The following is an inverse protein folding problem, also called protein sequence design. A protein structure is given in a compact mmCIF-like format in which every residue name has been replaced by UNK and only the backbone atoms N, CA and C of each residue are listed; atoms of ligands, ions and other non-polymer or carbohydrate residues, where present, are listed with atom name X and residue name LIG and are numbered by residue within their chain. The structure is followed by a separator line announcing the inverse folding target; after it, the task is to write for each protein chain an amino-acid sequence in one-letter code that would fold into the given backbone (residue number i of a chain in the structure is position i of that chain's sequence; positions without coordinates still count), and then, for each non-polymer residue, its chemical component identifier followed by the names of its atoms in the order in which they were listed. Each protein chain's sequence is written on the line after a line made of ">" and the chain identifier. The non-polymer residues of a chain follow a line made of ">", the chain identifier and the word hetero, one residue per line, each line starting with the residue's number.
data_IF_563775321214
#
_entry.id   IF_563775321214
#
_cell.length_a   1.000
_cell.length_b   1.000
_cell.length_c   1.000
_cell.angle_alpha   90.00
_cell.angle_beta   90.00
_cell.angle_gamma   90.00
#
_symmetry.space_group_name_H-M   'P 1'
#
loop_
_entity.id
_entity.type
_entity.pdbx_description
1 polymer ?
#
# COMPACT_ATOMS: atom_id res chain seq x y z
N UNK A 1 15.89 -14.44 44.58
CA UNK A 1 14.47 -14.25 44.30
C UNK A 1 14.14 -13.80 42.71
N UNK A 2 13.82 -14.56 41.76
CA UNK A 2 13.94 -13.98 40.59
C UNK A 2 12.51 -13.61 39.77
N UNK A 3 12.56 -12.31 39.54
CA UNK A 3 11.24 -11.76 38.91
C UNK A 3 11.23 -12.41 37.58
N UNK A 4 9.56 -12.88 37.47
CA UNK A 4 9.36 -13.79 36.02
C UNK A 4 9.84 -12.80 34.81
N UNK A 5 10.32 -13.26 33.48
CA UNK A 5 10.27 -12.74 32.43
C UNK A 5 8.64 -12.88 31.26
N UNK A 6 8.09 -13.04 32.22
CA UNK A 6 6.21 -13.66 32.09
C UNK A 6 6.07 -12.12 31.11
N UNK A 7 6.41 -11.13 31.10
CA UNK A 7 5.52 -9.78 30.78
C UNK A 7 5.59 -9.65 29.22
N UNK A 8 7.14 -9.54 28.83
CA UNK A 8 7.30 -9.36 27.54
C UNK A 8 6.28 -10.29 26.51
N UNK A 9 6.76 -11.47 26.64
CA UNK A 9 6.57 -12.60 26.05
C UNK A 9 4.29 -12.17 25.85
N UNK A 10 3.89 -12.27 26.51
CA UNK A 10 2.65 -11.38 27.33
C UNK A 10 2.08 -10.61 26.25
N UNK A 11 2.64 -9.30 26.16
CA UNK A 11 2.29 -7.90 25.33
C UNK A 11 2.63 -8.33 23.72
N UNK A 12 4.01 -8.91 23.78
CA UNK A 12 4.33 -9.18 22.01
C UNK A 12 3.50 -9.76 21.59
N UNK A 13 2.76 -10.90 22.05
CA UNK A 13 1.77 -11.80 21.50
C UNK A 13 0.20 -11.40 21.49
N UNK A 14 -0.25 -10.39 22.60
CA UNK A 14 -1.59 -9.28 22.05
C UNK A 14 -0.98 -8.40 20.91
N UNK A 15 0.48 -7.83 21.13
CA UNK A 15 0.60 -7.04 19.93
C UNK A 15 0.23 -7.18 18.94
N UNK A 16 0.88 -8.55 18.59
CA UNK A 16 0.92 -9.57 17.11
C UNK A 16 -0.64 -9.87 16.60
N UNK A 17 -1.24 -10.12 18.11
CA UNK A 17 -2.71 -10.33 17.26
C UNK A 17 -3.75 -9.01 16.89
N UNK A 18 -3.22 -8.00 18.22
CA UNK A 18 -4.00 -6.79 17.35
C UNK A 18 -3.67 -6.33 16.63
N UNK A 19 -2.42 -6.22 15.39
CA UNK A 19 -2.17 -6.39 14.42
C UNK A 19 -2.42 -7.02 13.29
N UNK A 20 -2.70 -8.42 13.69
CA UNK A 20 -3.66 -9.15 12.37
C UNK A 20 -5.08 -9.31 12.56
N UNK A 21 -5.93 -8.52 14.00
CA UNK A 21 -7.38 -8.04 14.27
C UNK A 21 -7.38 -7.10 13.16
N UNK A 22 -6.50 -6.26 13.10
CA UNK A 22 -6.45 -4.69 12.37
C UNK A 22 -6.58 -4.92 10.49
N UNK A 23 -5.53 -6.07 10.42
CA UNK A 23 -5.36 -6.30 9.07
C UNK A 23 -7.11 -6.91 8.74
N UNK A 24 -7.67 -7.96 9.00
CA UNK A 24 -8.98 -8.72 9.39
C UNK A 24 -10.16 -7.45 9.16
N UNK A 25 -10.36 -6.68 9.91
CA UNK A 25 -10.87 -5.58 10.14
C UNK A 25 -10.68 -4.70 8.60
N UNK A 26 -9.71 -4.19 8.60
CA UNK A 26 -9.37 -3.59 6.92
C UNK A 26 -9.92 -4.41 5.32
N UNK A 27 -9.48 -5.60 5.81
CA UNK A 27 -9.90 -6.90 4.66
C UNK A 27 -11.34 -6.98 4.34
N UNK A 28 -12.23 -6.85 5.81
CA UNK A 28 -13.96 -6.70 5.82
C UNK A 28 -14.19 -5.52 5.40
N UNK A 29 -13.58 -4.47 4.74
CA UNK A 29 -14.25 -3.35 4.69
C UNK A 29 -14.67 -3.54 2.86
N UNK A 30 -15.54 -2.48 2.43
CA UNK A 30 -15.99 -2.43 0.91
C UNK A 30 -15.41 -1.46 0.62
N UNK A 31 -14.56 -1.72 -0.22
CA UNK A 31 -13.28 -0.97 -0.94
C UNK A 31 -13.63 -0.37 -2.47
N UNK A 32 -14.78 -0.53 -3.08
CA UNK A 32 -15.67 -0.20 -4.35
C UNK A 32 -15.97 1.05 -4.17
N UNK A 33 -16.12 1.95 -3.01
CA UNK A 33 -16.59 2.79 -3.20
C UNK A 33 -15.87 4.00 -3.50
N UNK A 34 -15.97 5.38 -4.64
CA UNK A 34 -15.66 6.03 -5.10
C UNK A 34 -15.22 7.19 -4.08
N UNK A 35 -14.08 7.77 -4.49
CA UNK A 35 -13.65 9.03 -4.41
C UNK A 35 -14.40 10.42 -4.07
N UNK A 36 -15.31 11.01 -3.45
CA UNK A 36 -16.08 11.80 -3.35
C UNK A 36 -17.21 11.44 -2.34
N UNK A 37 -17.64 10.32 -2.51
CA UNK A 37 -18.55 9.99 -1.81
C UNK A 37 -18.46 9.67 0.14
N UNK A 38 -20.07 10.24 0.48
CA UNK A 38 -19.62 9.92 2.25
C UNK A 38 -18.99 8.53 2.34
N UNK A 39 -19.04 7.15 2.19
CA UNK A 39 -18.72 6.15 1.99
C UNK A 39 -17.06 6.25 2.06
N UNK A 40 -16.58 6.76 0.74
CA UNK A 40 -15.46 7.02 0.42
C UNK A 40 -14.36 7.64 2.16
N UNK A 41 -15.11 9.09 2.40
CA UNK A 41 -14.95 9.80 3.64
C UNK A 41 -14.71 9.13 4.73
N UNK A 42 -15.33 8.24 4.87
CA UNK A 42 -15.54 7.23 5.96
C UNK A 42 -14.80 6.30 6.28
N UNK A 43 -14.43 5.73 5.00
CA UNK A 43 -13.44 4.43 5.09
C UNK A 43 -12.11 5.30 5.11
N UNK A 44 -11.97 6.76 4.71
CA UNK A 44 -10.46 6.87 4.80
C UNK A 44 -10.05 7.27 5.65
N UNK A 45 -11.17 7.79 6.77
CA UNK A 45 -11.34 7.85 8.42
C UNK A 45 -11.24 6.70 8.85
N UNK A 46 -11.19 5.53 8.96
CA UNK A 46 -11.16 4.61 9.40
C UNK A 46 -9.92 3.63 9.09
N UNK A 47 -8.83 4.13 7.96
CA UNK A 47 -7.79 3.70 7.17
C UNK A 47 -6.56 4.21 8.32
N UNK A 48 -7.00 5.88 8.65
CA UNK A 48 -6.14 6.72 9.05
C UNK A 48 -6.35 6.20 10.46
N UNK A 49 -7.17 5.78 10.85
CA UNK A 49 -7.41 4.99 12.27
C UNK A 49 -6.46 3.33 12.68
N UNK A 50 -6.68 3.04 11.74
CA UNK A 50 -5.83 1.50 11.46
C UNK A 50 -4.07 2.06 11.64
N UNK A 51 -3.89 2.90 10.80
CA UNK A 51 -2.38 3.55 11.02
C UNK A 51 -1.58 4.43 11.97
N UNK A 52 -3.28 4.83 12.61
CA UNK A 52 -2.31 5.35 14.01
C UNK A 52 -2.49 3.94 15.12
N UNK A 53 -2.94 3.53 15.11
CA UNK A 53 -3.15 2.38 15.69
C UNK A 53 -1.50 1.08 15.46
N UNK A 54 -1.32 0.80 14.28
CA UNK A 54 -0.24 0.59 13.60
C UNK A 54 1.14 1.00 14.17
N UNK A 55 1.13 2.12 14.13
CA UNK A 55 2.31 2.99 14.41
C UNK A 55 2.39 3.38 15.85
N UNK A 56 1.62 3.81 16.46
CA UNK A 56 2.06 3.34 17.83
C UNK A 56 2.26 2.09 18.10
N UNK A 57 1.73 0.99 17.46
CA UNK A 57 2.34 -0.36 17.94
C UNK A 57 3.68 -0.74 17.51
N UNK A 58 3.80 -0.20 16.77
CA UNK A 58 5.87 -0.42 16.61
C UNK A 58 6.58 0.60 16.72
N UNK A 59 6.09 1.96 17.52
CA UNK A 59 7.41 2.71 18.00
C UNK A 59 8.32 2.15 19.28
N UNK A 60 7.27 0.44 19.92
CA UNK A 60 8.35 0.31 20.80
C UNK A 60 8.77 -0.98 20.26
N UNK A 61 9.09 -1.15 18.91
CA UNK A 61 10.13 -2.22 18.01
C UNK A 61 8.62 -2.94 16.97
N UNK A 62 9.53 -3.31 15.94
CA UNK A 62 8.58 -4.46 14.98
C UNK A 62 8.16 -5.75 15.90
N UNK A 63 7.35 -6.26 15.27
CA UNK A 63 7.31 -7.67 15.75
C UNK A 63 8.17 -8.62 15.34
N UNK A 64 7.97 -10.07 15.85
CA UNK A 64 8.79 -11.21 15.07
C UNK A 64 8.06 -11.42 14.12
N UNK A 65 7.18 -11.83 14.88
CA UNK A 65 5.76 -12.74 13.51
C UNK A 65 5.59 -12.20 12.57
N UNK A 66 5.73 -13.21 11.46
CA UNK A 66 5.44 -12.91 10.24
C UNK A 66 4.16 -12.10 9.54
N UNK A 67 3.08 -12.89 10.48
CA UNK A 67 1.75 -12.11 9.79
C UNK A 67 1.56 -10.95 10.70
N UNK A 68 2.12 -11.01 11.68
CA UNK A 68 1.70 -9.36 12.42
C UNK A 68 2.27 -8.13 11.44
N UNK A 69 4.37 -8.38 11.40
CA UNK A 69 4.90 -7.66 9.93
C UNK A 69 4.06 -7.19 8.80
N UNK A 70 3.33 -8.34 8.22
CA UNK A 70 2.19 -8.60 7.09
C UNK A 70 1.13 -7.38 7.18
N UNK A 71 0.47 -7.61 8.54
CA UNK A 71 -0.73 -7.30 9.00
C UNK A 71 -0.38 -5.54 8.68
N UNK A 72 0.77 -5.25 9.23
CA UNK A 72 1.41 -3.48 9.63
C UNK A 72 1.34 -3.22 8.16
N UNK A 73 2.23 -3.92 7.87
CA UNK A 73 2.49 -3.44 6.04
C UNK A 73 1.58 -2.90 5.27
N UNK A 74 0.46 -4.23 5.02
CA UNK A 74 -0.67 -3.91 4.60
C UNK A 74 -1.44 -3.11 4.67
N UNK A 75 -1.82 -2.38 6.54
CA UNK A 75 -2.45 -1.21 6.65
C UNK A 75 -1.56 0.11 6.20
N UNK A 76 -0.72 0.14 6.62
CA UNK A 76 0.30 1.07 6.34
C UNK A 76 0.71 1.03 4.38
N UNK A 77 0.73 0.53 3.48
CA UNK A 77 0.24 0.29 2.23
C UNK A 77 -1.32 1.44 1.85
N UNK A 78 -2.16 1.49 3.04
CA UNK A 78 -3.37 2.19 2.36
C UNK A 78 -3.08 3.10 3.19
N UNK A 79 -1.90 3.80 3.19
CA UNK A 79 -1.42 5.38 3.86
C UNK A 79 -1.55 6.65 2.48
N UNK A 80 -1.14 7.57 3.15
CA UNK A 80 -1.43 8.77 2.63
C UNK A 80 -0.05 9.31 2.32
N UNK A 81 0.62 9.12 2.86
CA UNK A 81 1.95 9.29 2.83
C UNK A 81 3.41 8.65 2.34
N UNK A 82 3.86 9.12 1.82
CA UNK A 82 5.34 8.39 0.94
C UNK A 82 6.01 7.03 2.01
N UNK A 83 6.10 8.18 3.30
CA UNK A 83 6.63 7.80 4.81
C UNK A 83 5.98 6.30 5.03
N UNK A 84 4.91 6.33 5.69
CA UNK A 84 4.40 5.36 5.65
C UNK A 84 3.91 4.39 4.77
N UNK A 85 3.97 4.36 3.11
CA UNK A 85 3.83 3.00 2.85
C UNK A 85 5.44 2.80 2.34
N UNK A 86 6.68 3.52 2.85
CA UNK A 86 7.88 3.12 2.38
C UNK A 86 7.88 2.52 3.81
N UNK A 87 7.72 2.47 5.20
CA UNK A 87 7.83 1.80 6.26
C UNK A 87 7.05 0.48 5.59
N UNK A 88 5.78 0.32 5.32
CA UNK A 88 4.95 -0.90 4.97
C UNK A 88 6.06 -1.63 3.96
N UNK A 89 6.93 -1.07 2.91
CA UNK A 89 7.86 -2.09 2.06
C UNK A 89 8.87 -2.77 3.10
N UNK A 90 9.20 -2.14 4.13
CA UNK A 90 10.28 -2.73 4.83
C UNK A 90 9.93 -3.53 5.59
N UNK A 91 8.40 -3.33 6.26
CA UNK A 91 8.11 -4.76 7.03
C UNK A 91 7.70 -5.74 6.15
N UNK A 92 6.55 -5.60 5.38
CA UNK A 92 6.83 -6.38 3.98
C UNK A 92 8.10 -7.15 3.39
N UNK A 93 9.26 -6.48 3.69
CA UNK A 93 10.47 -7.25 2.99
C UNK A 93 10.86 -7.98 4.38
N UNK A 94 10.66 -7.55 5.36
CA UNK A 94 10.96 -8.37 6.44
C UNK A 94 10.09 -9.62 6.82
N UNK A 95 8.58 -9.62 6.54
CA UNK A 95 7.95 -10.61 6.60
C UNK A 95 8.39 -11.58 5.45
N UNK A 96 8.65 -11.01 4.29
CA UNK A 96 9.26 -12.07 3.18
C UNK A 96 10.31 -12.74 3.55
N UNK A 97 11.38 -12.13 4.51
CA UNK A 97 12.67 -12.72 4.81
C UNK A 97 11.98 -14.07 5.54
N UNK A 98 11.09 -13.88 6.51
CA UNK A 98 10.60 -14.97 7.40
C UNK A 98 9.11 -16.09 6.70
N UNK A 99 9.31 -15.87 5.49
CA UNK A 99 8.77 -16.54 4.33
C UNK A 99 7.03 -16.22 4.25
N UNK A 100 6.67 -15.32 4.63
CA UNK A 100 5.19 -15.38 4.95
C UNK A 100 4.91 -14.63 3.32
N UNK A 101 4.02 -15.60 2.78
CA UNK A 101 3.52 -15.84 1.29
C UNK A 101 2.61 -14.11 1.04
N UNK A 102 3.27 -13.91 -0.35
CA UNK A 102 2.75 -12.93 -0.71
C UNK A 102 3.25 -10.91 -0.40
N UNK A 103 3.97 -11.35 0.72
CA UNK A 103 5.16 -10.48 1.34
C UNK A 103 6.18 -9.68 0.54
N UNK A 104 6.16 -10.62 -0.83
CA UNK A 104 7.02 -10.22 -1.64
C UNK A 104 6.59 -9.19 -2.72
N UNK A 105 5.56 -9.65 -3.08
CA UNK A 105 4.38 -8.60 -3.52
C UNK A 105 3.84 -7.38 -3.09
N UNK A 106 3.79 -7.26 -2.03
CA UNK A 106 3.40 -5.99 -0.99
C UNK A 106 4.20 -5.31 -0.73
N UNK A 107 5.67 -5.93 -0.52
CA UNK A 107 6.69 -5.39 -0.39
C UNK A 107 6.89 -4.14 -1.74
N UNK A 108 6.91 -5.34 -2.97
CA UNK A 108 7.13 -4.04 -3.79
C UNK A 108 5.99 -3.24 -4.45
N UNK A 109 4.43 -3.38 -3.78
CA UNK A 109 3.77 -2.34 -4.21
C UNK A 109 3.53 -0.95 -2.74
N UNK A 110 4.22 -1.52 -1.62
CA UNK A 110 4.58 -0.24 -1.27
C UNK A 110 5.37 0.56 -1.36
N UNK A 111 6.27 -0.09 -1.84
CA UNK A 111 7.27 0.54 -2.20
C UNK A 111 7.14 1.33 -3.85
N UNK A 112 6.29 0.58 -4.64
CA UNK A 112 5.59 1.86 -5.80
C UNK A 112 4.99 2.82 -4.77
N UNK A 113 4.16 2.42 -4.39
CA UNK A 113 3.10 3.23 -3.82
C UNK A 113 3.77 4.41 -2.83
N UNK A 114 5.01 4.44 -2.62
CA UNK A 114 5.80 5.18 -1.80
C UNK A 114 6.68 6.68 -2.82
N UNK A 115 7.44 5.93 -3.95
CA UNK A 115 7.47 6.13 -4.93
C UNK A 115 7.08 7.36 -5.51
N UNK A 116 5.44 6.80 -5.86
CA UNK A 116 4.41 7.45 -6.62
C UNK A 116 3.94 8.83 -5.58
N UNK A 117 4.18 8.53 -4.51
CA UNK A 117 3.61 9.53 -3.43
C UNK A 117 4.87 10.89 -3.40
N UNK A 118 6.05 10.32 -3.93
CA UNK A 118 7.11 10.94 -3.92
C UNK A 118 7.41 11.78 -5.60
N UNK A 119 6.15 11.61 -6.37
CA UNK A 119 5.97 12.21 -7.78
C UNK A 119 7.12 11.09 -8.32
N UNK A 120 7.85 10.00 -7.94
CA UNK A 120 8.62 9.68 -8.86
C UNK A 120 8.02 8.07 -9.81
N UNK A 121 8.87 7.97 -10.67
CA UNK A 121 8.40 6.84 -11.43
C UNK A 121 8.43 5.40 -10.25
N UNK A 122 7.11 4.43 -10.08
CA UNK A 122 7.09 3.51 -9.62
C UNK A 122 8.07 2.23 -10.01
N UNK A 123 8.87 1.29 -9.25
CA UNK A 123 9.70 0.37 -10.37
C UNK A 123 8.81 -0.70 -10.21
N UNK A 124 8.17 -1.16 -9.84
CA UNK A 124 7.58 -2.26 -10.34
C UNK A 124 6.28 -2.32 -11.44
N UNK A 125 5.63 -1.35 -11.14
CA UNK A 125 4.25 -1.13 -12.15
C UNK A 125 2.89 -1.81 -11.33
N UNK A 126 3.20 -1.32 -9.79
CA UNK A 126 1.54 -2.40 -9.44
C UNK A 126 0.71 -1.23 -9.08
N UNK A 127 1.32 0.38 -8.82
CA UNK A 127 0.01 1.28 -8.70
C UNK A 127 -0.82 1.43 -10.21
N UNK A 128 -2.20 1.43 -9.84
CA UNK A 128 -2.70 1.76 -11.02
C UNK A 128 -3.20 2.80 -10.79
N UNK A 129 -3.89 4.05 -11.56
CA UNK A 129 -4.63 5.22 -11.17
C UNK A 129 -5.50 5.67 -12.04
N UNK A 130 -6.60 6.24 -12.09
CA UNK A 130 -7.52 7.08 -13.03
C UNK A 130 -6.67 7.95 -13.52
N UNK A 131 -6.75 8.64 -15.08
CA UNK A 131 -6.23 9.58 -15.25
C UNK A 131 -7.82 10.31 -16.08
N UNK A 132 -8.78 10.17 -15.99
CA UNK A 132 -9.66 11.29 -16.08
C UNK A 132 -10.59 10.57 -17.54
N UNK A 133 -9.65 9.49 -18.13
CA UNK A 133 -10.05 8.98 -19.40
C UNK A 133 -10.37 7.19 -19.45
N UNK A 134 -9.02 6.90 -18.52
CA UNK A 134 -9.34 5.13 -18.42
C UNK A 134 -8.38 5.66 -16.58
N UNK A 135 -8.20 3.83 -17.01
CA UNK A 135 -6.82 3.48 -15.67
C UNK A 135 -5.75 3.07 -16.55
N UNK A 136 -4.82 3.45 -15.69
CA UNK A 136 -3.58 3.20 -16.49
C UNK A 136 -2.30 3.07 -14.88
N UNK A 137 -1.13 2.20 -15.37
CA UNK A 137 0.01 2.61 -14.19
C UNK A 137 0.57 3.94 -14.41
N UNK A 138 0.50 4.23 -13.10
CA UNK A 138 1.99 5.20 -12.53
C UNK A 138 2.72 5.43 -13.40
N UNK A 139 3.75 6.41 -14.10
CA UNK A 139 4.94 6.22 -14.15
C UNK A 139 5.67 4.83 -13.71
N UNK A 140 6.49 4.11 -14.32
CA UNK A 140 7.22 3.08 -14.11
C UNK A 140 8.29 2.87 -14.80
N UNK A 141 9.63 2.87 -14.03
CA UNK A 141 10.95 3.18 -14.25
C UNK A 141 11.17 1.78 -15.31
N UNK A 142 11.57 2.55 -16.42
CA UNK A 142 12.00 1.67 -17.88
C UNK A 142 13.13 1.03 -17.63
N UNK A 143 14.03 1.10 -16.41
CA UNK A 143 14.98 0.16 -15.91
C UNK A 143 14.85 -0.97 -15.26
N UNK A 144 13.56 -0.70 -14.43
CA UNK A 144 13.68 -2.37 -14.44
C UNK A 144 12.69 -3.60 -14.79
N UNK A 145 13.46 -4.65 -15.19
CA UNK A 145 13.28 -5.63 -16.26
C UNK A 145 12.32 -6.52 -15.46
N UNK A 146 11.51 -7.15 -16.34
CA UNK A 146 10.72 -8.43 -15.76
C UNK A 146 11.18 -9.86 -14.86
N UNK A 147 11.87 -9.86 -15.00
CA UNK A 147 13.16 -10.86 -14.04
C UNK A 147 12.93 -10.27 -12.61
N UNK A 148 13.08 -8.96 -12.44
CA UNK A 148 13.18 -8.49 -11.03
C UNK A 148 11.83 -8.48 -10.57
N UNK A 149 10.79 -8.08 -11.31
CA UNK A 149 8.89 -7.89 -11.24
C UNK A 149 8.57 -9.51 -10.82
N UNK A 150 9.16 -10.25 -11.58
CA UNK A 150 8.98 -11.60 -11.21
C UNK A 150 9.72 -12.53 -9.58
N UNK A 151 10.52 -11.68 -9.75
CA UNK A 151 11.58 -12.16 -8.46
C UNK A 151 10.84 -11.53 -7.05
N UNK A 152 9.80 -10.44 -7.30
CA UNK A 152 8.81 -9.55 -6.09
C UNK A 152 7.24 -10.18 -6.65
N UNK A 153 7.18 -11.14 -7.06
CA UNK A 153 6.03 -11.86 -7.24
C UNK A 153 4.74 -10.90 -7.95
N UNK A 154 5.82 -9.85 -8.64
CA UNK A 154 4.53 -8.99 -9.73
C UNK A 154 5.11 -9.46 -10.89
N UNK A 155 4.02 -9.40 -11.43
CA UNK A 155 3.59 -9.79 -13.24
C UNK A 155 4.79 -9.38 -14.09
N UNK A 156 4.98 -9.48 -15.03
CA UNK A 156 5.28 -8.23 -16.00
C UNK A 156 4.86 -7.07 -16.69
N UNK A 157 5.67 -6.21 -17.19
CA UNK A 157 4.85 -5.09 -17.24
C UNK A 157 3.71 -5.07 -18.26
N UNK A 158 3.89 -5.71 -19.26
CA UNK A 158 2.91 -5.60 -20.24
C UNK A 158 1.51 -6.33 -19.53
N UNK A 159 1.79 -7.36 -19.16
CA UNK A 159 0.80 -8.03 -18.14
C UNK A 159 -0.04 -6.97 -17.37
N UNK A 160 0.48 -5.99 -16.49
CA UNK A 160 0.36 -4.74 -15.53
C UNK A 160 -0.52 -3.57 -16.22
N UNK A 161 0.17 -3.41 -17.65
CA UNK A 161 -0.54 -2.33 -17.85
C UNK A 161 -2.02 -3.43 -19.02
N UNK A 162 -2.07 -4.58 -19.29
CA UNK A 162 -3.20 -5.23 -19.74
C UNK A 162 -4.11 -4.67 -18.47
N UNK A 163 -3.67 -5.29 -17.45
CA UNK A 163 -4.60 -5.41 -15.62
C UNK A 163 -5.41 -3.58 -15.75
N UNK A 164 -4.78 -2.92 -16.18
CA UNK A 164 -5.08 -1.32 -15.83
C UNK A 164 -5.98 -1.00 -16.92
N UNK A 165 -5.48 -1.45 -18.22
CA UNK A 165 -6.71 -1.38 -19.49
C UNK A 165 -7.67 -1.76 -19.46
N UNK A 166 -7.92 -2.78 -18.77
CA UNK A 166 -9.10 -4.03 -18.52
C UNK A 166 -9.95 -3.67 -17.08
N UNK A 167 -9.40 -2.37 -16.34
CA UNK A 167 -10.75 -2.19 -15.46
C UNK A 167 -11.61 -1.56 -16.25
N UNK A 168 -12.87 -1.36 -15.84
CA UNK A 168 -14.43 -0.97 -16.12
C UNK A 168 -14.54 -0.31 -15.49
N UNK A 169 -14.29 0.53 -14.12
CA UNK A 169 -14.60 0.70 -13.08
C UNK A 169 -14.43 2.24 -13.45
N UNK A 170 -16.00 2.87 -12.95
CA UNK A 170 -16.16 4.08 -13.24
C UNK A 170 -15.37 5.06 -12.83
N UNK A 171 -14.87 6.51 -13.49
CA UNK A 171 -13.74 7.65 -12.65
C UNK A 171 -14.16 8.06 -12.05
N UNK A 172 -13.33 8.11 -10.62
CA UNK A 172 -13.71 9.18 -9.86
C UNK A 172 -13.90 10.36 -10.52
N UNK A 173 -14.60 11.41 -8.98
CA UNK A 173 -14.55 12.91 -9.38
C UNK A 173 -12.65 13.47 -9.66
N UNK A 174 -12.27 13.31 -10.98
CA UNK A 174 -11.40 14.25 -10.84
C UNK A 174 -10.75 15.44 -10.72
N UNK A 175 -11.84 16.47 -10.10
CA UNK A 175 -12.07 17.56 -9.86
C UNK A 175 -11.40 18.06 -8.41
N UNK A 176 -11.59 16.87 -7.52
CA UNK A 176 -10.81 16.17 -6.36
C UNK A 176 -9.71 15.55 -6.35
N UNK A 177 -9.04 15.16 -7.33
CA UNK A 177 -7.87 14.67 -7.36
C UNK A 177 -6.96 15.75 -6.68
N UNK A 178 -5.98 14.72 -6.06
CA UNK A 178 -4.47 15.27 -5.65
C UNK A 178 -3.95 15.85 -6.57
N UNK A 179 -2.92 16.73 -6.76
CA UNK A 179 -2.49 17.77 -6.97
C UNK A 179 -1.25 16.98 -7.94
N UNK A 180 -0.60 16.14 -6.84
CA UNK A 180 0.53 15.09 -8.00
C UNK A 180 -0.09 14.37 -9.17
N UNK A 181 -1.50 13.79 -8.67
CA UNK A 181 -2.01 13.34 -9.69
C UNK A 181 -2.76 14.25 -11.28
N UNK A 182 -2.85 15.14 -10.48
CA UNK A 182 -3.62 16.42 -11.48
C UNK A 182 -2.31 16.98 -12.47
N UNK A 183 -1.24 17.01 -12.17
CA UNK A 183 0.13 17.38 -12.22
C UNK A 183 0.76 15.97 -13.37
N UNK A 184 0.96 14.54 -12.85
CA UNK A 184 0.97 13.55 -13.99
C UNK A 184 -0.10 13.76 -14.81
N UNK A 185 -1.11 13.76 -14.95
CA UNK A 185 -2.46 13.60 -16.08
C UNK A 185 -1.92 14.83 -16.88
N UNK A 186 -1.32 16.24 -16.75
CA UNK A 186 -0.92 17.08 -17.40
C UNK A 186 0.07 16.52 -18.26
N UNK A 187 1.29 16.15 -17.51
CA UNK A 187 2.55 14.90 -18.45
C UNK A 187 1.61 14.08 -19.45
N UNK A 188 0.72 13.63 -19.00
CA UNK A 188 0.26 12.38 -19.82
C UNK A 188 -0.74 12.71 -20.28
N UNK A 189 -0.98 14.05 -21.07
CA UNK A 189 -1.74 14.77 -21.85
C UNK A 189 -3.32 14.70 -21.86
N UNK A 190 -3.64 14.02 -20.47
CA UNK A 190 -5.45 13.64 -20.48
C UNK A 190 -5.92 14.94 -19.77
N UNK A 191 -4.75 15.64 -19.14
CA UNK A 191 -5.79 16.97 -18.47
C UNK A 191 -5.01 17.97 -19.11
N UNK A 192 -5.98 19.14 -19.62
CA UNK A 192 -5.30 20.76 -19.86
C UNK A 192 -3.73 20.89 -19.48
N UNK A 193 -2.70 22.02 -20.13
CA UNK A 193 -1.94 22.47 -19.44
C UNK A 193 -2.62 23.44 -18.26
N UNK A 194 -2.10 24.06 -17.44
CA UNK A 194 -2.20 24.94 -16.10
C UNK A 194 -2.32 26.58 -16.70
#
# INVERSE_FOLDING_TARGET
>A
MVRPLRRRGRLIVDRSAALIGLLAGDQAEDRAVLAGEPAYVALRARDRARREAVMKMLADGWPEDADALYAAAWILNHGDLSEEAALGSRLATRAAELGRPGARWLAAAALDRSLMYAELPQKYGTNIVPDGVGWRLWDVDPATTDQERIANDVPPLAEMQARAAAITKPQPDMAGAPDSLRRAMRRWGTLPPA
#
